data_IF_287257404797
#
_entry.id   IF_287257404797
#
_cell.length_a   1.000
_cell.length_b   1.000
_cell.length_c   1.000
_cell.angle_alpha   90.00
_cell.angle_beta   90.00
_cell.angle_gamma   90.00
#
_symmetry.space_group_name_H-M   'P 1'
#
loop_
_entity.id
_entity.type
_entity.pdbx_description
1 polymer ?
#
# COMPACT_ATOMS: atom_id res chain seq x y z
N UNK A 1 8.32 -0.29 4.83
CA UNK A 1 7.00 -0.19 4.93
C UNK A 1 6.48 0.55 4.07
N UNK A 2 5.30 0.73 3.38
CA UNK A 2 4.72 1.61 2.28
C UNK A 2 3.18 1.47 2.58
N UNK A 3 2.67 2.95 3.28
CA UNK A 3 1.24 3.39 3.78
C UNK A 3 0.93 4.17 2.58
N UNK A 4 -0.02 4.80 2.51
CA UNK A 4 -0.94 5.69 1.82
C UNK A 4 -2.16 5.52 1.56
N UNK A 5 -2.75 6.30 0.57
CA UNK A 5 -4.37 6.50 -0.14
C UNK A 5 -4.41 5.39 -0.70
N UNK A 6 -5.55 4.63 -0.78
CA UNK A 6 -6.15 3.45 -1.35
C UNK A 6 -5.84 4.29 -3.21
N UNK A 7 -5.76 3.42 -4.07
CA UNK A 7 -5.44 3.83 -5.10
C UNK A 7 -3.94 4.70 -5.91
N UNK A 8 -3.36 5.01 -4.86
CA UNK A 8 -2.37 5.44 -4.77
C UNK A 8 -0.96 4.85 -5.58
N UNK A 9 -1.50 3.70 -6.10
CA UNK A 9 -0.29 3.22 -6.67
C UNK A 9 0.90 2.19 -5.86
N UNK A 10 0.53 2.00 -4.67
CA UNK A 10 0.94 0.72 -3.83
C UNK A 10 1.79 -0.45 -4.13
N UNK A 11 0.29 -1.02 -4.78
CA UNK A 11 0.34 -2.51 -5.39
C UNK A 11 0.76 -2.52 -6.74
N UNK A 12 1.28 -1.86 -7.60
CA UNK A 12 1.72 -0.97 -9.18
C UNK A 12 3.17 -0.82 -8.82
N UNK A 13 3.36 0.05 -7.63
CA UNK A 13 4.80 0.07 -7.18
C UNK A 13 5.56 -1.30 -6.71
N UNK A 14 4.63 -2.19 -5.79
CA UNK A 14 5.31 -3.64 -6.00
C UNK A 14 5.63 -4.72 -6.85
N UNK A 15 4.50 -4.16 -7.39
CA UNK A 15 4.57 -4.75 -9.62
C UNK A 15 5.76 -4.46 -10.12
N UNK A 16 6.13 -3.05 -10.26
CA UNK A 16 7.39 -2.75 -11.25
C UNK A 16 8.57 -3.22 -10.33
N UNK A 17 8.65 -2.71 -9.09
CA UNK A 17 9.53 -3.54 -7.91
C UNK A 17 9.95 -5.37 -8.78
N UNK A 18 8.91 -5.78 -8.31
CA UNK A 18 9.14 -7.58 -9.21
C UNK A 18 9.94 -7.59 -10.62
N UNK A 19 8.95 -6.40 -11.58
CA UNK A 19 9.43 -6.52 -12.78
C UNK A 19 10.71 -6.20 -12.61
N UNK A 20 11.23 -5.10 -12.48
CA UNK A 20 12.43 -4.65 -12.54
C UNK A 20 13.24 -5.55 -11.48
N UNK A 21 13.52 -6.27 -10.74
CA UNK A 21 14.11 -7.30 -10.39
C UNK A 21 13.90 -8.60 -11.89
N UNK A 22 13.43 -8.89 -11.57
CA UNK A 22 13.39 -10.06 -13.02
C UNK A 22 13.81 -9.76 -14.22
N UNK A 23 13.79 -8.72 -14.61
CA UNK A 23 14.11 -8.06 -15.79
C UNK A 23 15.89 -8.20 -15.85
N UNK A 24 16.31 -7.40 -14.84
CA UNK A 24 17.73 -7.44 -13.96
C UNK A 24 18.36 -9.05 -14.07
N UNK A 25 17.68 -9.73 -13.41
CA UNK A 25 18.17 -11.34 -13.48
C UNK A 25 17.94 -12.24 -14.73
N UNK A 26 17.26 -11.73 -15.74
CA UNK A 26 17.14 -12.16 -16.78
C UNK A 26 18.47 -11.45 -17.73
N UNK A 27 19.12 -10.46 -17.23
CA UNK A 27 20.39 -9.59 -18.03
C UNK A 27 19.78 -9.07 -19.02
N UNK A 28 18.10 -8.41 -18.74
CA UNK A 28 17.71 -7.67 -19.98
C UNK A 28 17.88 -6.01 -19.35
N UNK A 29 17.71 -4.71 -20.43
CA UNK A 29 17.61 -3.75 -19.76
C UNK A 29 16.19 -3.24 -18.82
N UNK A 30 16.14 -2.34 -17.94
CA UNK A 30 15.33 -2.39 -16.66
C UNK A 30 14.76 -0.56 -17.66
N UNK A 31 13.41 -0.32 -17.17
CA UNK A 31 12.86 0.72 -17.23
C UNK A 31 13.28 1.67 -16.21
N UNK A 32 13.87 2.22 -16.54
CA UNK A 32 14.35 3.40 -15.69
C UNK A 32 15.82 3.75 -16.35
N UNK A 33 15.94 5.49 -16.14
CA UNK A 33 17.04 6.09 -16.78
C UNK A 33 18.40 5.49 -16.35
N UNK A 34 18.55 5.41 -14.65
CA UNK A 34 19.66 4.75 -13.97
C UNK A 34 19.21 3.45 -12.87
N UNK A 35 19.75 2.44 -12.67
CA UNK A 35 19.21 1.76 -11.96
C UNK A 35 20.75 0.48 -10.94
N UNK A 36 20.68 0.69 -9.81
CA UNK A 36 21.33 0.18 -9.36
C UNK A 36 20.51 -1.32 -8.65
N UNK A 37 20.38 -2.30 -8.75
CA UNK A 37 19.28 -3.38 -8.39
C UNK A 37 20.52 -4.49 -7.91
N UNK A 38 19.88 -5.04 -6.45
CA UNK A 38 20.59 -5.74 -5.70
C UNK A 38 20.19 -7.59 -6.57
N UNK A 39 20.95 -8.55 -5.99
CA UNK A 39 21.21 -9.59 -6.53
C UNK A 39 20.37 -10.46 -5.35
N UNK A 40 19.11 -10.75 -6.33
CA UNK A 40 17.82 -11.79 -5.77
C UNK A 40 17.76 -12.92 -5.98
N UNK A 41 18.07 -14.09 -5.62
CA UNK A 41 17.40 -15.48 -5.81
C UNK A 41 16.51 -15.84 -6.00
N UNK A 42 15.40 -15.49 -4.83
CA UNK A 42 14.30 -15.67 -4.84
C UNK A 42 13.64 -14.32 -4.14
N UNK A 43 12.48 -14.35 -5.34
CA UNK A 43 10.98 -12.90 -4.89
C UNK A 43 10.00 -13.59 -4.76
N UNK A 44 9.50 -12.98 -3.85
CA UNK A 44 8.59 -13.56 -3.14
C UNK A 44 7.43 -11.88 -3.41
N UNK A 45 6.37 -12.58 -4.32
CA UNK A 45 5.64 -11.70 -4.66
C UNK A 45 3.89 -12.39 -3.63
N UNK A 46 3.51 -11.57 -2.63
CA UNK A 46 2.11 -11.96 -2.10
C UNK A 46 1.34 -10.57 -2.13
N UNK A 47 0.18 -11.05 -2.91
CA UNK A 47 -0.86 -10.06 -3.04
C UNK A 47 -2.11 -10.96 -2.46
N UNK A 48 -3.46 -10.22 -1.84
CA UNK A 48 -4.39 -10.84 -1.90
C UNK A 48 -5.37 -11.40 -2.46
N UNK A 49 -5.38 -12.55 -2.70
CA UNK A 49 -6.86 -13.29 -3.68
C UNK A 49 -8.04 -13.33 -2.64
N UNK A 50 -9.23 -13.07 -3.78
CA UNK A 50 -10.53 -12.59 -3.70
C UNK A 50 -11.05 -14.00 -2.81
N UNK A 51 -10.46 -14.58 -2.14
CA UNK A 51 -11.01 -16.32 -1.34
C UNK A 51 -10.70 -16.19 -0.26
N UNK A 52 -11.46 -16.17 0.56
CA UNK A 52 -12.04 -16.48 1.82
C UNK A 52 -12.33 -18.06 2.31
N UNK A 53 -10.88 -18.73 2.03
CA UNK A 53 -11.05 -19.98 2.79
C UNK A 53 -10.80 -20.35 4.06
N UNK A 54 -10.97 -21.21 4.86
CA UNK A 54 -10.60 -21.54 6.33
C UNK A 54 -9.01 -22.09 5.67
N UNK A 55 -8.19 -21.48 6.46
CA UNK A 55 -6.97 -22.35 6.10
C UNK A 55 -5.96 -21.07 5.24
N UNK A 56 -6.45 -19.55 4.81
CA UNK A 56 -5.72 -18.80 3.77
C UNK A 56 -4.35 -18.66 4.20
N UNK A 57 -4.63 -18.24 5.92
CA UNK A 57 -3.52 -17.69 7.06
C UNK A 57 -2.21 -18.96 7.08
N UNK A 58 -2.41 -20.00 7.36
CA UNK A 58 -1.50 -21.13 7.11
C UNK A 58 -1.05 -21.03 5.99
N UNK A 59 -1.59 -20.92 5.14
CA UNK A 59 -0.90 -21.33 3.14
C UNK A 59 -0.17 -20.08 2.97
N UNK A 60 -0.42 -18.89 3.40
CA UNK A 60 0.53 -18.19 3.18
C UNK A 60 1.36 -17.89 3.91
N UNK A 61 1.54 -18.35 4.97
CA UNK A 61 2.66 -18.07 6.64
C UNK A 61 3.91 -19.60 6.16
N UNK A 62 2.98 -20.21 4.96
CA UNK A 62 3.57 -21.90 4.46
C UNK A 62 4.19 -21.30 3.03
N UNK A 63 4.08 -20.08 2.57
CA UNK A 63 4.42 -19.79 1.05
C UNK A 63 5.64 -18.47 1.10
N UNK A 64 5.37 -18.01 2.47
CA UNK A 64 6.22 -16.77 2.75
C UNK A 64 7.44 -16.80 3.44
N UNK A 65 7.28 -17.87 4.59
CA UNK A 65 8.18 -18.13 5.76
C UNK A 65 9.77 -19.07 4.78
N UNK A 66 9.25 -20.12 4.31
CA UNK A 66 10.95 -20.91 3.88
C UNK A 66 11.62 -19.83 2.62
N UNK A 67 10.91 -19.19 1.96
CA UNK A 67 12.12 -18.28 0.96
C UNK A 67 12.70 -17.23 1.69
N UNK A 68 12.11 -16.95 2.83
CA UNK A 68 13.13 -16.27 4.13
C UNK A 68 14.23 -16.30 4.94
N UNK A 69 14.03 -17.97 5.33
CA UNK A 69 14.94 -18.63 5.95
C UNK A 69 15.30 -19.39 5.22
N UNK A 70 15.89 -19.69 4.04
CA UNK A 70 16.71 -20.27 3.26
C UNK A 70 18.09 -19.73 3.11
N UNK A 71 18.72 -20.33 2.55
CA UNK A 71 20.14 -19.70 1.42
C UNK A 71 19.39 -18.78 0.66
N UNK A 72 20.99 -17.74 0.89
CA UNK A 72 20.66 -16.29 -0.72
C UNK A 72 19.89 -15.41 -0.13
N UNK A 73 19.40 -14.22 -1.18
CA UNK A 73 19.09 -13.01 -0.84
C UNK A 73 17.68 -13.32 -1.47
N UNK A 74 16.79 -13.12 -0.46
CA UNK A 74 15.31 -13.41 -0.83
C UNK A 74 14.62 -11.50 -1.18
N UNK A 75 13.81 -11.11 -2.08
CA UNK A 75 12.97 -9.89 -1.92
C UNK A 75 11.85 -10.63 -1.89
N UNK A 76 11.36 -9.78 -0.17
CA UNK A 76 9.77 -9.77 -0.41
C UNK A 76 8.68 -8.68 -0.59
N UNK A 77 7.87 -9.07 -1.44
CA UNK A 77 6.69 -7.94 -1.85
C UNK A 77 5.56 -8.21 -1.49
N UNK A 78 4.73 -7.79 -0.32
CA UNK A 78 3.96 -7.95 0.22
C UNK A 78 2.67 -7.43 0.63
N UNK A 79 1.60 -7.13 0.00
CA UNK A 79 0.53 -6.52 0.11
C UNK A 79 -1.04 -6.90 0.32
N UNK A 80 -1.27 -5.84 1.87
CA UNK A 80 -2.67 -6.19 2.19
C UNK A 80 -2.70 -7.50 3.14
N UNK A 81 -1.26 -7.70 3.97
CA UNK A 81 -1.77 -9.12 4.56
C UNK A 81 -2.10 -8.87 5.60
N UNK A 82 -2.82 -7.69 5.80
CA UNK A 82 -4.25 -7.86 7.18
C UNK A 82 -5.59 -8.08 6.56
N UNK A 83 -5.76 -8.60 5.46
CA UNK A 83 -6.97 -9.33 5.05
C UNK A 83 -6.87 -10.67 4.95
N UNK A 84 -6.06 -11.29 5.68
CA UNK A 84 -6.05 -12.92 5.98
C UNK A 84 -6.48 -13.33 7.30
N UNK A 85 -6.56 -12.45 8.04
CA UNK A 85 -7.01 -12.35 9.38
C UNK A 85 -7.46 -11.42 10.17
N UNK A 86 -7.61 -11.51 11.30
CA UNK A 86 -7.97 -10.52 12.67
C UNK A 86 -6.80 -9.41 12.47
N UNK A 87 -7.50 -8.12 12.40
CA UNK A 87 -6.68 -6.96 12.84
C UNK A 87 -5.17 -6.72 13.69
N UNK A 88 -5.65 -7.36 15.12
CA UNK A 88 -4.80 -7.39 16.12
C UNK A 88 -3.07 -8.56 15.69
N UNK A 89 -3.98 -9.24 15.41
CA UNK A 89 -3.35 -10.38 15.08
C UNK A 89 -2.53 -10.27 13.33
N UNK A 90 -2.84 -9.71 12.48
CA UNK A 90 -2.17 -9.26 11.88
C UNK A 90 -0.71 -8.57 11.77
N UNK A 91 -1.05 -7.14 12.71
CA UNK A 91 -0.08 -6.34 12.84
C UNK A 91 1.06 -7.19 13.80
N UNK A 92 0.66 -7.96 14.81
CA UNK A 92 1.69 -8.97 15.59
C UNK A 92 2.73 -9.72 14.31
N UNK A 93 2.00 -10.46 13.58
CA UNK A 93 2.29 -11.66 12.45
C UNK A 93 3.08 -10.85 11.54
N UNK A 94 2.79 -9.55 10.85
CA UNK A 94 3.37 -9.00 9.93
C UNK A 94 4.71 -7.74 10.55
N UNK A 95 4.57 -7.75 12.18
CA UNK A 95 5.87 -7.13 12.78
C UNK A 95 6.52 -8.41 12.66
N UNK A 96 6.77 -9.66 13.36
CA UNK A 96 7.00 -11.00 13.36
C UNK A 96 7.41 -11.38 11.76
N UNK A 97 7.02 -11.21 10.80
CA UNK A 97 7.78 -11.06 9.66
C UNK A 97 8.60 -9.84 9.02
N UNK A 98 8.73 -8.69 9.04
CA UNK A 98 9.30 -7.96 9.20
C UNK A 98 10.52 -7.96 10.00
N UNK A 99 10.29 -8.17 11.12
CA UNK A 99 11.75 -8.51 11.70
C UNK A 99 12.32 -9.84 11.65
N UNK A 100 11.80 -10.85 10.93
CA UNK A 100 12.32 -11.96 10.43
C UNK A 100 13.20 -11.83 9.31
N UNK A 101 12.84 -10.25 8.02
CA UNK A 101 13.09 -9.97 7.14
C UNK A 101 14.90 -9.47 7.24
N UNK A 102 14.47 -8.62 8.57
CA UNK A 102 16.07 -8.22 9.01
C UNK A 102 16.75 -8.91 9.22
N UNK A 103 16.40 -9.78 10.33
CA UNK A 103 17.80 -10.59 10.69
C UNK A 103 18.17 -11.47 9.81
N UNK A 104 17.11 -11.58 8.83
CA UNK A 104 17.67 -12.72 7.71
C UNK A 104 18.59 -11.59 6.45
N UNK A 105 19.42 -12.03 5.40
CA UNK A 105 19.93 -11.44 4.32
C UNK A 105 18.72 -11.01 3.03
N UNK A 106 18.06 -10.21 3.77
CA UNK A 106 16.66 -10.04 2.62
C UNK A 106 16.16 -8.47 2.56
N UNK A 107 15.54 -8.20 1.65
CA UNK A 107 15.30 -7.04 1.45
C UNK A 107 13.16 -7.14 0.86
N UNK A 108 12.48 -6.34 2.19
CA UNK A 108 11.16 -6.00 2.13
C UNK A 108 10.71 -5.05 1.69
N UNK A 109 9.59 -5.25 1.24
CA UNK A 109 8.63 -3.90 0.99
C UNK A 109 7.19 -4.26 1.23
N UNK A 110 6.42 -3.82 2.35
CA UNK A 110 5.52 -4.22 2.87
C UNK A 110 4.26 -2.98 2.85
N UNK A 111 3.17 -3.48 2.48
CA UNK A 111 2.40 -2.49 1.76
C UNK A 111 1.47 -2.84 2.86
N UNK A 112 0.81 -2.03 3.37
CA UNK A 112 -0.28 -1.86 4.76
C UNK A 112 -0.99 -0.77 5.19
N UNK A 113 -1.79 -0.85 5.74
CA UNK A 113 -2.80 0.24 6.36
C UNK A 113 -2.87 -0.01 8.00
N UNK A 114 -2.08 -0.99 8.56
CA UNK A 114 -1.46 -1.33 10.04
C UNK A 114 -0.59 -0.27 10.49
N UNK A 115 0.27 0.73 9.36
CA UNK A 115 1.75 0.71 9.74
C UNK A 115 1.66 1.77 11.36
N UNK A 116 0.89 1.83 11.83
CA UNK A 116 0.75 2.94 13.22
C UNK A 116 0.54 1.75 14.42
N UNK A 117 0.07 0.70 14.29
CA UNK A 117 0.08 -0.65 14.81
C UNK A 117 1.21 -1.16 15.23
N UNK A 118 2.01 -0.92 13.51
CA UNK A 118 3.50 -1.75 13.94
C UNK A 118 4.44 -1.54 14.66
N UNK A 119 4.52 -0.07 15.44
CA UNK A 119 5.18 0.99 16.32
C UNK A 119 5.68 -0.56 17.57
N UNK A 120 6.74 -0.36 17.98
CA UNK A 120 8.47 0.00 17.16
C UNK A 120 8.59 -1.06 15.91
N UNK A 121 9.13 -0.32 15.11
CA UNK A 121 9.55 -0.91 13.65
C UNK A 121 11.30 -0.89 13.84
N UNK A 122 11.71 -2.34 13.93
CA UNK A 122 13.02 -2.65 13.43
C UNK A 122 13.87 -1.64 12.94
N UNK A 123 15.14 -1.23 13.50
CA UNK A 123 15.59 0.30 13.68
C UNK A 123 16.42 0.64 11.90
N UNK A 124 16.66 -0.50 11.14
CA UNK A 124 16.79 -0.94 9.30
C UNK A 124 15.59 -0.55 8.89
N UNK A 125 14.65 -0.82 9.45
CA UNK A 125 12.96 -0.94 8.61
C UNK A 125 12.64 0.69 8.77
N UNK A 126 12.11 1.35 7.80
CA UNK A 126 11.31 2.43 7.37
C UNK A 126 9.97 2.40 7.55
N UNK A 127 9.64 3.08 7.82
CA UNK A 127 8.32 3.94 7.03
C UNK A 127 7.57 4.68 6.19
N UNK A 128 7.51 4.66 4.86
CA UNK A 128 7.20 5.69 3.83
C UNK A 128 5.93 5.60 3.37
N UNK A 129 5.37 6.96 2.85
CA UNK A 129 4.14 7.35 2.65
C UNK A 129 4.32 7.67 0.94
N UNK A 130 2.87 7.20 0.59
CA UNK A 130 1.89 8.19 -0.80
C UNK A 130 0.68 8.76 -0.30
N UNK A 131 0.53 9.86 -0.72
CA UNK A 131 -0.38 11.13 -0.40
C UNK A 131 -1.22 11.31 -1.84
N UNK A 132 -2.60 11.72 -1.23
CA UNK A 132 -3.29 12.01 -2.58
C UNK A 132 -3.14 13.82 -2.22
N UNK A 133 -3.05 14.62 -3.23
CA UNK A 133 -2.82 15.62 -3.19
C UNK A 133 -3.92 16.56 -3.66
N UNK A 134 -5.24 15.56 -3.82
CA UNK A 134 -6.35 16.23 -3.88
C UNK A 134 -7.70 15.89 -5.60
N UNK A 135 -8.53 16.62 -5.73
CA UNK A 135 -9.14 16.24 -6.97
C UNK A 135 -8.57 17.39 -7.96
N UNK A 136 -8.41 16.89 -9.57
CA UNK A 136 -8.84 17.47 -10.24
C UNK A 136 -10.03 18.20 -10.87
N UNK A 137 -9.65 19.04 -11.93
CA UNK A 137 -11.29 20.02 -12.33
C UNK A 137 -12.53 18.75 -12.73
N UNK A 138 -11.86 17.63 -13.05
CA UNK A 138 -12.55 16.88 -13.68
C UNK A 138 -13.08 15.75 -12.39
N UNK A 139 -12.71 16.07 -11.00
CA UNK A 139 -12.89 15.33 -9.99
C UNK A 139 -12.20 14.06 -10.01
N UNK A 140 -11.39 13.67 -11.16
CA UNK A 140 -10.65 12.24 -10.85
C UNK A 140 -8.95 12.46 -9.53
N UNK A 141 -8.54 11.96 -8.76
CA UNK A 141 -8.00 11.44 -7.67
C UNK A 141 -6.19 12.13 -7.95
N UNK A 142 -5.80 13.54 -7.71
CA UNK A 142 -4.57 13.79 -7.65
C UNK A 142 -3.59 13.11 -6.90
N UNK A 143 -2.76 12.12 -7.13
CA UNK A 143 -1.59 11.50 -6.18
C UNK A 143 -0.35 11.57 -6.62
N UNK A 144 0.52 12.29 -5.61
CA UNK A 144 1.67 11.88 -5.91
C UNK A 144 2.31 10.69 -5.97
N UNK A 145 2.39 9.83 -6.63
CA UNK A 145 2.62 8.23 -6.94
C UNK A 145 4.43 8.17 -6.07
N UNK A 146 5.18 9.23 -5.75
CA UNK A 146 6.30 9.04 -5.34
C UNK A 146 6.68 8.86 -3.93
N UNK A 147 6.62 7.68 -3.39
CA UNK A 147 6.97 7.21 -2.08
C UNK A 147 7.61 8.46 -1.05
N UNK A 148 7.27 9.25 -0.08
CA UNK A 148 7.90 10.07 1.00
C UNK A 148 8.40 8.91 1.89
N UNK A 149 9.79 9.02 2.05
CA UNK A 149 10.40 8.83 3.10
C UNK A 149 10.63 9.19 4.44
N UNK A 150 10.52 7.85 5.30
CA UNK A 150 10.10 8.41 6.93
C UNK A 150 9.20 8.99 7.13
N UNK A 151 7.62 9.19 6.14
CA UNK A 151 6.37 9.95 6.06
C UNK A 151 5.36 8.31 6.34
N UNK A 152 4.52 8.27 7.79
CA UNK A 152 3.34 7.91 7.38
C UNK A 152 1.91 8.42 6.34
N UNK A 153 2.02 7.60 5.41
CA UNK A 153 0.79 8.04 4.34
C UNK A 153 -0.33 7.61 5.16
N UNK A 154 -1.42 8.63 5.02
CA UNK A 154 -2.68 8.87 5.51
C UNK A 154 -4.06 8.56 4.28
N UNK A 155 -4.72 7.55 4.57
CA UNK A 155 -5.62 7.80 3.63
C UNK A 155 -6.64 8.90 3.66
N UNK A 156 -7.20 9.43 2.66
CA UNK A 156 -8.13 10.71 2.19
C UNK A 156 -9.38 10.52 1.73
N UNK A 157 -10.37 9.38 2.40
CA UNK A 157 -11.18 9.16 2.06
C UNK A 157 -12.28 10.20 2.09
N UNK A 158 -12.07 11.29 2.54
CA UNK A 158 -13.10 12.52 2.10
C UNK A 158 -12.79 13.24 0.34
N UNK A 159 -11.98 12.76 -0.39
CA UNK A 159 -11.62 12.78 -1.75
C UNK A 159 -12.39 12.53 -2.48
N UNK A 160 -12.68 11.21 -1.83
CA UNK A 160 -13.32 10.11 -2.61
C UNK A 160 -15.19 10.47 -2.28
N UNK A 161 -15.57 10.98 -1.55
CA UNK A 161 -16.71 11.14 -0.69
C UNK A 161 -17.11 12.13 -1.28
N UNK A 162 -16.14 13.33 -2.02
CA UNK A 162 -16.12 14.63 -2.32
C UNK A 162 -16.68 14.54 -3.63
N UNK A 163 -15.73 13.66 -4.51
CA UNK A 163 -16.45 13.09 -5.55
C UNK A 163 -17.63 12.14 -6.10
N UNK A 164 -18.17 11.62 -5.08
CA UNK A 164 -19.46 11.22 -4.90
C UNK A 164 -20.29 12.08 -4.82
N UNK A 165 -20.07 12.99 -4.03
CA UNK A 165 -21.43 13.86 -3.57
C UNK A 165 -21.65 15.08 -4.68
N UNK A 166 -20.31 15.21 -5.58
CA UNK A 166 -20.33 16.04 -6.80
C UNK A 166 -20.85 15.54 -8.02
N UNK A 167 -20.59 14.06 -8.06
CA UNK A 167 -21.22 13.04 -9.43
C UNK A 167 -22.73 12.67 -9.08
N UNK A 168 -22.88 12.30 -8.31
CA UNK A 168 -24.94 12.10 -7.15
C UNK A 168 -25.79 12.68 -8.66
N UNK A 169 -26.29 12.22 -8.77
CA UNK A 169 -27.47 12.87 -10.44
C UNK A 169 -28.71 12.48 -9.37
N UNK A 170 -29.13 12.09 -8.43
CA UNK A 170 -30.17 12.31 -8.19
C UNK A 170 -30.17 12.47 -6.67
N UNK A 171 -31.46 13.30 -5.92
CA UNK A 171 -31.23 13.85 -4.69
C UNK A 171 -31.08 13.46 -3.52
N UNK A 172 -31.96 12.11 -3.67
CA UNK A 172 -31.69 10.76 -2.62
C UNK A 172 -30.20 10.05 -3.01
N UNK A 173 -29.35 9.62 -3.39
CA UNK A 173 -27.91 9.38 -3.88
C UNK A 173 -27.23 10.77 -2.66
N UNK A 174 -27.28 11.84 -3.69
CA UNK A 174 -26.64 13.06 -2.77
C UNK A 174 -26.50 13.03 -1.63
N UNK A 175 -28.36 13.05 -0.99
CA UNK A 175 -28.36 13.04 0.50
C UNK A 175 -27.47 11.99 1.20
N UNK A 176 -27.28 10.84 0.44
CA UNK A 176 -26.52 9.18 1.70
C UNK A 176 -24.96 9.57 0.99
N UNK A 177 -24.43 10.15 0.42
CA UNK A 177 -23.07 10.69 0.16
C UNK A 177 -22.77 12.10 1.53
N UNK A 178 -24.18 12.84 1.45
CA UNK A 178 -23.56 14.11 2.32
C UNK A 178 -23.33 13.40 3.75
N UNK A 179 -24.13 12.48 4.16
CA UNK A 179 -24.32 11.82 5.11
C UNK A 179 -23.07 11.20 5.85
N UNK A 180 -22.43 10.72 4.56
CA UNK A 180 -21.10 9.77 4.56
C UNK A 180 -20.38 11.01 4.42
N UNK A 181 -19.58 12.43 4.10
CA UNK A 181 -19.43 13.42 4.19
C UNK A 181 -19.45 13.85 5.88
N UNK A 182 -20.79 13.81 6.65
CA UNK A 182 -20.59 14.72 7.87
C UNK A 182 -19.58 13.50 8.63
N UNK A 183 -19.68 12.25 8.88
CA UNK A 183 -18.98 11.24 9.37
C UNK A 183 -17.15 11.42 8.52
N UNK A 184 -16.68 11.58 7.76
CA UNK A 184 -15.56 11.84 7.35
C UNK A 184 -14.71 13.20 7.79
N UNK A 185 -15.64 14.40 7.82
CA UNK A 185 -15.56 15.39 8.26
C UNK A 185 -15.70 16.39 6.68
N UNK A 186 -16.89 16.76 6.94
CA UNK A 186 -17.44 18.01 6.23
C UNK A 186 -17.02 19.16 5.69
N UNK A 187 -16.10 19.73 6.80
CA UNK A 187 -15.39 21.08 6.17
C UNK A 187 -13.93 20.28 5.01
N UNK A 188 -13.59 19.02 5.51
CA UNK A 188 -12.64 18.60 4.84
C UNK A 188 -13.02 18.40 3.18
N UNK A 189 -14.18 17.62 2.84
CA UNK A 189 -14.91 17.75 1.76
C UNK A 189 -15.43 18.59 1.19
N UNK A 190 -16.06 19.97 2.01
CA UNK A 190 -16.49 21.32 1.13
C UNK A 190 -15.12 21.60 0.77
N UNK A 191 -14.11 21.87 1.17
CA UNK A 191 -12.72 22.42 1.09
C UNK A 191 -12.19 21.91 0.02
N UNK A 192 -12.52 20.56 0.34
CA UNK A 192 -12.13 20.29 -1.44
C UNK A 192 -12.82 20.41 -2.69
N UNK A 193 -14.28 20.59 -2.49
CA UNK A 193 -14.67 21.04 -3.64
C UNK A 193 -14.78 22.32 -3.89
N UNK A 194 -14.81 23.27 -3.07
CA UNK A 194 -14.47 24.28 -3.43
C UNK A 194 -12.89 24.31 -3.91
N UNK A 195 -11.90 24.33 -3.71
CA UNK A 195 -10.29 23.74 -4.27
C UNK A 195 -10.65 23.43 -5.69
N UNK A 196 -11.51 22.34 -6.36
CA UNK A 196 -11.75 22.37 -7.73
C UNK A 196 -12.35 22.88 -8.73
N UNK A 197 -13.07 23.81 -7.92
CA UNK A 197 -13.98 25.19 -8.49
C UNK A 197 -13.58 26.38 -8.82
N UNK A 198 -12.26 26.44 -8.24
CA UNK A 198 -10.78 27.76 -8.22
C UNK A 198 -10.00 26.93 -8.81
N UNK A 199 -9.44 25.96 -9.67
CA UNK A 199 -8.84 25.46 -10.73
C UNK A 199 -9.04 25.38 -11.96
#
# INVERSE_FOLDING_TARGET
MLTGANSGGKTTLLETLSQVALLAAMGLPVPADNAEIGQFETIVFHRRHASFNAGVLESTLKSIVPPLTGDGRTLMLVDEFEAITEPGRAADLLNGLVSLTVDQAALGVYVTHLADDLSPLPETARIDGIFAEGLDPDLDLRVDYQPRFGTVGKSTPEFIVSRLVANATDRAERAGFESLAAAVGEEAVQRTLSDVKWQ
#
